data_IF_858493482354
#
_entry.id   IF_858493482354
#
_cell.length_a   1.000
_cell.length_b   1.000
_cell.length_c   1.000
_cell.angle_alpha   90.00
_cell.angle_beta   90.00
_cell.angle_gamma   90.00
#
_symmetry.space_group_name_H-M   'P 1'
#
loop_
_entity.id
_entity.type
_entity.pdbx_description
1 polymer ?
#
# COMPACT_ATOMS: atom_id res chain seq x y z
N UNK A 1 10.70 13.53 17.08
CA UNK A 1 9.61 12.89 16.06
C UNK A 1 8.59 12.12 16.59
N UNK A 2 7.78 12.35 16.84
CA UNK A 2 6.36 11.83 16.92
C UNK A 2 5.35 11.13 16.24
N UNK A 3 5.17 12.08 15.26
CA UNK A 3 4.20 12.62 14.25
C UNK A 3 4.56 11.92 13.16
N UNK A 4 5.33 11.54 12.51
CA UNK A 4 5.70 10.98 11.31
C UNK A 4 4.75 9.64 10.83
N UNK A 5 4.41 8.46 12.31
CA UNK A 5 4.19 7.40 12.36
C UNK A 5 2.42 7.31 11.60
N UNK A 6 2.11 8.00 12.25
CA UNK A 6 0.20 8.25 11.83
C UNK A 6 0.26 8.50 10.09
N UNK A 7 1.37 9.32 10.39
CA UNK A 7 1.03 10.77 8.48
C UNK A 7 1.46 9.35 7.28
N UNK A 8 2.20 8.45 7.83
CA UNK A 8 2.42 7.30 6.59
C UNK A 8 1.32 7.06 6.45
N UNK A 9 0.74 5.99 7.40
CA UNK A 9 -0.29 5.23 7.68
C UNK A 9 -1.45 5.83 7.20
N UNK A 10 -1.87 7.21 7.46
CA UNK A 10 -3.04 7.69 6.95
C UNK A 10 -2.75 7.68 5.31
N UNK A 11 -1.77 7.65 5.25
CA UNK A 11 -1.16 8.24 3.58
C UNK A 11 -1.54 6.74 2.75
N UNK A 12 -1.03 5.89 3.52
CA UNK A 12 -1.28 4.27 2.72
C UNK A 12 -2.52 4.25 2.88
N UNK A 13 -3.55 4.59 4.25
CA UNK A 13 -4.99 4.38 3.33
C UNK A 13 -5.86 4.88 3.11
N UNK A 14 -4.88 6.32 2.51
CA UNK A 14 -6.09 7.08 1.66
C UNK A 14 -6.04 6.64 0.14
N UNK A 15 -4.42 6.15 -0.35
CA UNK A 15 -4.40 5.87 -1.70
C UNK A 15 -4.72 3.99 -2.00
N UNK A 16 -4.83 3.54 -0.92
CA UNK A 16 -5.46 1.91 -0.56
C UNK A 16 -7.62 2.53 -0.83
N UNK A 17 -7.75 3.51 -0.29
CA UNK A 17 -9.10 3.71 -0.48
C UNK A 17 -9.23 4.10 -1.74
N UNK A 18 -8.14 5.55 -2.40
CA UNK A 18 -8.66 5.45 -3.92
C UNK A 18 -8.19 4.65 -4.75
N UNK A 19 -7.54 3.95 -4.32
CA UNK A 19 -7.44 2.32 -5.58
C UNK A 19 -8.56 1.12 -5.56
N UNK A 20 -9.06 1.58 -4.44
CA UNK A 20 -10.76 0.57 -3.91
C UNK A 20 -12.04 0.96 -4.87
N UNK A 21 -11.65 2.34 -4.88
CA UNK A 21 -13.11 3.14 -5.69
C UNK A 21 -12.52 2.35 -7.30
N UNK A 22 -11.25 2.71 -7.61
CA UNK A 22 -10.87 2.29 -8.72
C UNK A 22 -10.80 1.25 -9.05
N UNK A 23 -10.81 -0.19 -8.59
CA UNK A 23 -10.56 -1.00 -8.66
C UNK A 23 -11.87 -2.25 -8.62
N UNK A 24 -12.70 -1.35 -7.86
CA UNK A 24 -13.92 -2.00 -7.94
C UNK A 24 -14.60 -1.51 -9.02
N UNK A 25 -14.61 0.01 -9.81
CA UNK A 25 -15.10 -0.07 -11.06
C UNK A 25 -14.55 -0.63 -12.10
N UNK A 26 -13.01 -1.08 -12.05
CA UNK A 26 -12.87 -1.77 -13.05
C UNK A 26 -13.33 -3.51 -13.20
N UNK A 27 -13.56 -3.85 -11.57
CA UNK A 27 -14.43 -5.54 -11.70
C UNK A 27 -15.76 -5.50 -12.25
N UNK A 28 -16.61 -4.52 -11.94
CA UNK A 28 -17.72 -4.30 -12.40
C UNK A 28 -17.48 -4.01 -14.23
N UNK A 29 -16.41 -3.30 -14.52
CA UNK A 29 -16.22 -3.46 -16.08
C UNK A 29 -16.37 -4.61 -16.95
N UNK A 30 -14.90 -5.52 -16.31
CA UNK A 30 -14.56 -6.04 -16.45
C UNK A 30 -15.48 -7.72 -16.04
N UNK A 31 -16.78 -7.60 -15.55
CA UNK A 31 -17.54 -8.65 -15.69
C UNK A 31 -17.91 -9.70 -16.36
N UNK A 32 -18.22 -9.05 -17.32
CA UNK A 32 -18.40 -9.73 -19.26
C UNK A 32 -17.16 -10.15 -19.99
N UNK A 33 -16.45 -10.16 -19.58
CA UNK A 33 -14.88 -10.17 -20.12
C UNK A 33 -14.54 -11.72 -19.96
N UNK A 34 -13.87 -12.25 -21.16
CA UNK A 34 -13.72 -13.83 -21.32
C UNK A 34 -12.30 -13.81 -20.83
N UNK A 35 -11.52 -13.17 -20.29
CA UNK A 35 -9.93 -12.72 -20.47
C UNK A 35 -10.08 -13.20 -18.58
N UNK A 36 -9.53 -14.34 -18.16
CA UNK A 36 -9.55 -15.02 -16.69
C UNK A 36 -8.58 -14.28 -15.94
N UNK A 37 -7.20 -13.81 -16.33
CA UNK A 37 -6.16 -13.55 -16.02
C UNK A 37 -5.95 -11.97 -15.63
N UNK A 38 -6.85 -11.09 -16.66
CA UNK A 38 -6.85 -9.83 -16.21
C UNK A 38 -7.69 -9.43 -15.14
N UNK A 39 -8.85 -10.31 -15.37
CA UNK A 39 -10.00 -10.21 -14.36
C UNK A 39 -9.41 -10.58 -12.61
N UNK A 40 -8.68 -11.24 -12.95
CA UNK A 40 -7.76 -12.23 -11.41
C UNK A 40 -6.95 -10.96 -11.27
N UNK A 41 -6.76 -10.20 -11.97
CA UNK A 41 -5.72 -9.31 -11.34
C UNK A 41 -5.87 -7.81 -10.46
N UNK A 42 -7.18 -7.69 -11.29
CA UNK A 42 -8.12 -6.67 -10.77
C UNK A 42 -9.06 -6.76 -9.32
N UNK A 43 -9.21 -8.07 -9.12
CA UNK A 43 -9.81 -8.83 -8.06
C UNK A 43 -8.59 -8.71 -6.84
N UNK A 44 -7.43 -9.42 -7.47
CA UNK A 44 -6.21 -8.89 -6.59
C UNK A 44 -6.11 -7.55 -6.23
N UNK A 45 -5.67 -6.51 -6.80
CA UNK A 45 -5.91 -4.99 -6.53
C UNK A 45 -7.38 -4.77 -4.93
N UNK A 46 -8.14 -4.95 -6.03
CA UNK A 46 -9.59 -4.60 -5.13
C UNK A 46 -8.89 -5.86 -3.37
N UNK A 47 -8.77 -7.14 -3.63
CA UNK A 47 -8.30 -7.44 -2.24
C UNK A 47 -7.09 -6.76 -1.31
N UNK A 48 -5.85 -6.04 -1.84
CA UNK A 48 -5.44 -5.53 -1.76
C UNK A 48 -5.67 -4.31 -1.02
N UNK A 49 -6.16 -3.50 -1.85
CA UNK A 49 -6.89 -2.20 -1.28
C UNK A 49 -7.58 -2.27 0.18
N UNK A 50 -8.51 -3.56 -0.01
CA UNK A 50 -9.40 -3.93 1.04
C UNK A 50 -8.44 -3.68 2.12
N UNK A 51 -7.51 -5.19 1.81
CA UNK A 51 -6.43 -5.45 3.02
C UNK A 51 -5.88 -4.45 3.71
N UNK A 52 -5.26 -3.54 2.80
CA UNK A 52 -4.68 -2.71 3.24
C UNK A 52 -5.42 -1.10 3.88
N UNK A 53 -6.81 -0.92 3.17
CA UNK A 53 -7.38 -0.09 4.03
C UNK A 53 -8.01 -0.44 5.63
N UNK A 54 -7.97 -2.07 5.57
CA UNK A 54 -9.22 -2.09 7.04
C UNK A 54 -7.27 -2.02 8.00
N UNK A 55 -6.83 -2.81 7.65
CA UNK A 55 -5.32 -2.56 8.63
C UNK A 55 -4.78 -0.91 9.20
N UNK A 56 -4.73 -0.14 7.70
CA UNK A 56 -3.94 0.91 8.20
C UNK A 56 -5.12 1.67 8.77
N UNK A 57 -5.97 1.83 8.54
CA UNK A 57 -7.35 2.11 9.35
C UNK A 57 -7.27 2.11 10.97
N UNK A 58 -7.30 0.56 11.07
CA UNK A 58 -7.38 0.15 12.28
C UNK A 58 -6.21 0.68 13.19
N UNK A 59 -4.80 0.49 12.51
CA UNK A 59 -3.81 1.56 13.08
C UNK A 59 -3.55 2.96 12.92
N UNK A 60 -4.45 3.50 12.50
CA UNK A 60 -4.79 4.81 12.61
C UNK A 60 -5.92 4.90 13.98
N UNK A 61 -6.90 4.70 13.85
CA UNK A 61 -7.97 4.33 14.88
C UNK A 61 -7.15 3.55 16.35
N UNK A 62 -6.41 3.09 16.35
CA UNK A 62 -5.40 2.69 17.69
C UNK A 62 -4.86 3.19 17.97
N UNK A 63 -3.70 4.62 17.01
CA UNK A 63 -3.29 5.62 17.20
C UNK A 63 -3.99 6.69 18.12
N UNK A 64 -5.16 6.95 17.63
CA UNK A 64 -5.85 7.72 18.22
C UNK A 64 -6.40 7.45 19.91
N UNK A 65 -7.10 6.31 19.83
CA UNK A 65 -7.92 5.63 20.99
C UNK A 65 -6.60 5.32 22.34
N UNK A 66 -5.59 5.20 21.95
CA UNK A 66 -4.39 4.66 22.86
C UNK A 66 -4.97 3.48 23.69
N UNK A 67 -5.59 2.75 23.20
CA UNK A 67 -5.95 1.58 23.56
C UNK A 67 -5.30 0.12 22.48
N UNK A 68 -4.46 -0.59 23.83
CA UNK A 68 -4.50 -2.08 23.73
C UNK A 68 -2.29 -2.01 22.82
N UNK A 69 -1.62 -2.58 23.91
CA UNK A 69 -0.45 -2.61 23.82
C UNK A 69 0.54 -4.17 22.55
N UNK A 70 -0.56 -4.52 22.37
CA UNK A 70 -0.58 -6.19 21.53
C UNK A 70 -0.05 -6.25 20.23
N UNK A 71 -1.23 -5.20 19.27
CA UNK A 71 -1.40 -5.26 17.66
C UNK A 71 -0.58 -4.15 17.70
N UNK A 72 -0.34 -3.14 18.48
CA UNK A 72 0.06 -1.40 18.34
C UNK A 72 1.88 -1.60 18.17
N UNK A 73 2.79 -3.13 18.74
CA UNK A 73 3.82 -3.61 18.17
C UNK A 73 4.21 -3.56 17.25
N UNK A 74 5.48 -3.03 17.38
CA UNK A 74 6.25 -1.97 16.32
C UNK A 74 6.57 -3.50 15.15
N UNK A 75 7.08 -4.13 15.61
CA UNK A 75 6.91 -5.67 15.37
C UNK A 75 5.60 -6.54 14.56
N UNK A 76 4.90 -6.14 14.82
CA UNK A 76 3.26 -6.56 13.87
C UNK A 76 3.28 -5.79 13.02
N UNK A 77 3.46 -4.78 13.06
CA UNK A 77 3.32 -3.16 12.24
C UNK A 77 4.20 -3.46 10.88
N UNK A 78 5.75 -4.15 10.89
CA UNK A 78 6.64 -4.16 10.70
C UNK A 78 6.37 -5.85 9.25
N UNK A 79 5.31 -6.55 10.45
CA UNK A 79 5.33 -7.88 9.51
C UNK A 79 4.12 -7.18 8.77
N UNK A 80 3.50 -6.57 9.15
CA UNK A 80 2.12 -6.69 8.20
C UNK A 80 2.39 -5.57 7.00
N UNK A 81 3.27 -4.59 6.95
CA UNK A 81 3.82 -3.60 6.29
C UNK A 81 5.01 -4.63 5.09
N UNK A 82 5.81 -5.72 4.88
CA UNK A 82 6.36 -6.62 4.87
C UNK A 82 5.48 -7.28 3.61
N UNK A 83 4.23 -7.84 4.78
CA UNK A 83 2.83 -8.67 3.49
C UNK A 83 2.38 -8.14 2.65
N UNK A 84 2.21 -6.62 3.25
CA UNK A 84 1.01 -5.18 2.25
C UNK A 84 2.35 -5.18 0.74
N UNK A 85 3.75 -4.43 1.31
CA UNK A 85 4.54 -4.26 0.41
C UNK A 85 4.57 -5.55 -0.69
N UNK A 86 5.02 -6.50 -0.33
CA UNK A 86 4.94 -7.69 -1.57
C UNK A 86 3.75 -7.96 -2.30
N UNK A 87 2.50 -8.27 -1.30
CA UNK A 87 1.48 -7.97 -2.59
C UNK A 87 1.22 -7.06 -3.17
N UNK A 88 1.14 -5.97 -2.68
CA UNK A 88 1.30 -4.97 -4.48
C UNK A 88 2.28 -4.73 -5.20
N UNK A 89 3.57 -4.82 -4.31
CA UNK A 89 5.05 -5.61 -5.84
C UNK A 89 4.26 -6.73 -6.55
N UNK A 90 3.93 -7.72 -5.90
CA UNK A 90 3.42 -8.87 -6.98
C UNK A 90 2.20 -8.33 -7.87
N UNK A 91 0.78 -7.88 -7.37
CA UNK A 91 0.38 -7.29 -8.13
C UNK A 91 0.66 -6.43 -9.19
N UNK A 92 1.16 -5.30 -9.13
CA UNK A 92 1.75 -4.60 -10.25
C UNK A 92 2.43 -5.54 -10.99
N UNK A 93 3.66 -5.97 -10.66
CA UNK A 93 4.66 -6.92 -11.30
C UNK A 93 4.11 -7.85 -12.16
N UNK A 94 2.55 -8.29 -11.86
CA UNK A 94 2.15 -9.44 -12.88
C UNK A 94 1.08 -8.52 -13.51
N UNK A 95 0.98 -7.19 -13.39
CA UNK A 95 0.02 -6.32 -14.42
C UNK A 95 0.79 -6.05 -15.37
N UNK A 96 2.06 -5.24 -15.00
CA UNK A 96 2.75 -4.51 -16.15
C UNK A 96 2.96 -5.74 -17.72
N UNK A 97 2.42 -6.69 -17.48
CA UNK A 97 3.40 -7.15 -18.91
C UNK A 97 1.70 -7.77 -19.35
N UNK A 98 0.78 -7.49 -18.82
CA UNK A 98 -0.78 -7.39 -19.43
C UNK A 98 -1.03 -5.96 -20.06
N UNK A 99 -0.75 -4.38 -19.48
CA UNK A 99 -0.85 -3.60 -20.11
C UNK A 99 0.16 -3.32 -21.69
N UNK A 100 1.22 -4.19 -21.68
CA UNK A 100 1.91 -3.62 -22.70
C UNK A 100 3.51 -3.63 -21.86
N UNK A 101 3.50 -3.30 -20.50
CA UNK A 101 4.50 -3.20 -20.33
C UNK A 101 5.61 -1.66 -20.12
N UNK A 102 5.83 -1.46 -18.95
CA UNK A 102 6.28 0.18 -18.34
C UNK A 102 6.60 1.43 -19.26
N UNK A 103 6.96 0.96 -20.56
CA UNK A 103 7.08 1.91 -21.60
C UNK A 103 5.47 1.62 -22.47
N UNK A 104 4.29 0.86 -22.34
CA UNK A 104 3.31 1.84 -23.33
C UNK A 104 3.33 2.85 -22.55
N UNK A 105 3.45 3.65 -23.55
CA UNK A 105 3.18 5.07 -23.73
C UNK A 105 1.59 5.51 -23.66
N UNK A 106 0.73 6.03 -23.23
CA UNK A 106 -0.46 6.86 -23.22
C UNK A 106 -0.68 8.52 -23.79
N UNK A 107 0.84 8.62 -24.19
CA UNK A 107 0.54 9.83 -24.72
C UNK A 107 -0.28 10.54 -25.92
N UNK A 108 -1.21 11.61 -25.85
CA UNK A 108 -1.85 11.95 -26.60
C UNK A 108 -3.62 11.38 -26.48
N UNK A 109 -3.64 9.97 -25.50
CA UNK A 109 -5.09 9.89 -25.24
C UNK A 109 -5.69 10.86 -24.28
N UNK A 110 -7.14 10.71 -24.02
CA UNK A 110 -8.14 11.60 -23.48
C UNK A 110 -8.10 11.08 -22.37
N UNK A 111 -8.36 12.58 -21.23
CA UNK A 111 -7.66 11.70 -19.64
C UNK A 111 -8.32 11.20 -19.47
N UNK A 112 -10.03 10.86 -19.56
CA UNK A 112 -10.54 9.70 -19.30
C UNK A 112 -10.72 8.49 -20.13
N UNK A 113 -9.16 7.89 -20.47
CA UNK A 113 -8.81 6.61 -21.13
C UNK A 113 -8.40 5.71 -20.83
N UNK A 114 -9.05 3.99 -20.94
CA UNK A 114 -8.53 3.07 -20.70
C UNK A 114 -7.59 2.80 -20.32
N UNK A 115 -6.45 2.77 -21.32
CA UNK A 115 -4.70 3.27 -20.99
C UNK A 115 -4.57 3.82 -19.70
N UNK A 116 -4.83 5.26 -19.77
CA UNK A 116 -4.73 6.09 -18.66
C UNK A 116 -5.08 5.48 -16.95
N UNK A 117 -6.72 5.03 -16.86
CA UNK A 117 -7.22 4.74 -16.02
C UNK A 117 -6.16 2.89 -15.24
N UNK A 118 -5.60 2.26 -16.47
CA UNK A 118 -5.01 1.13 -15.85
C UNK A 118 -3.56 1.19 -15.85
N UNK A 119 -2.96 2.33 -16.10
CA UNK A 119 -1.68 3.04 -15.72
C UNK A 119 -1.93 3.36 -14.42
N UNK A 120 -3.18 4.23 -13.69
CA UNK A 120 -3.01 4.75 -12.63
C UNK A 120 -3.09 3.57 -11.24
N UNK A 121 -3.68 2.60 -11.81
CA UNK A 121 -3.74 1.21 -10.96
C UNK A 121 -2.63 0.39 -10.92
N UNK A 122 -1.47 0.45 -12.11
CA UNK A 122 -0.34 0.14 -11.88
C UNK A 122 1.00 1.03 -10.59
N UNK A 123 0.25 2.35 -11.52
CA UNK A 123 1.28 3.76 -10.81
C UNK A 123 1.17 3.54 -8.94
N UNK A 124 -0.29 3.52 -8.78
CA UNK A 124 -0.51 3.51 -7.64
C UNK A 124 0.17 2.45 -6.87
N UNK A 125 -0.01 0.81 -7.45
CA UNK A 125 0.54 -0.24 -6.74
C UNK A 125 2.13 0.39 -6.63
N UNK A 126 2.87 0.23 -7.02
CA UNK A 126 4.40 0.66 -7.45
C UNK A 126 4.49 1.56 -5.99
N UNK A 127 3.16 2.92 -5.72
CA UNK A 127 3.74 3.76 -4.85
C UNK A 127 3.39 2.94 -3.32
N UNK A 128 2.01 1.88 -3.67
CA UNK A 128 2.12 1.55 -2.01
C UNK A 128 2.93 0.71 -1.56
N UNK A 129 3.66 0.08 -2.39
CA UNK A 129 4.62 -0.83 -2.45
C UNK A 129 6.01 -0.16 -1.68
N UNK A 130 6.18 1.44 -2.69
CA UNK A 130 7.33 2.05 -1.92
C UNK A 130 6.97 2.60 -1.05
N UNK A 131 5.94 3.27 -0.24
CA UNK A 131 5.32 3.65 0.47
C UNK A 131 5.15 2.79 2.11
N UNK A 132 4.92 1.26 1.50
CA UNK A 132 5.65 0.78 2.44
C UNK A 132 6.43 0.07 3.08
N UNK A 133 7.43 0.05 2.13
CA UNK A 133 9.10 -0.47 2.17
C UNK A 133 9.52 1.28 2.94
N UNK A 134 9.28 2.87 2.54
CA UNK A 134 9.65 3.68 3.40
C UNK A 134 9.26 3.52 4.98
N UNK A 135 7.85 3.68 5.56
CA UNK A 135 7.17 3.19 6.49
C UNK A 135 8.07 1.92 7.37
N UNK A 136 8.40 1.08 6.96
CA UNK A 136 9.30 0.03 7.35
C UNK A 136 10.45 0.21 8.33
N UNK A 137 11.01 0.97 6.67
CA UNK A 137 12.31 1.58 7.17
C UNK A 137 12.47 2.55 8.14
N UNK A 138 11.24 3.61 8.29
CA UNK A 138 10.72 4.52 9.33
C UNK A 138 10.85 3.87 10.48
N UNK A 139 10.02 2.73 10.95
CA UNK A 139 10.25 2.20 11.73
C UNK A 139 11.43 1.84 12.46
N UNK A 140 12.13 0.97 11.41
CA UNK A 140 13.45 -0.06 12.04
C UNK A 140 14.57 1.10 12.96
N UNK A 141 14.65 2.59 11.62
CA UNK A 141 15.41 3.63 11.98
C UNK A 141 14.93 3.83 13.25
N UNK A 142 14.02 4.26 13.90
CA UNK A 142 13.35 4.67 14.95
C UNK A 142 13.54 3.60 16.51
N UNK A 143 13.40 2.65 15.79
CA UNK A 143 13.86 1.40 17.17
C UNK A 143 15.07 1.37 17.11
N UNK A 144 15.90 1.80 15.95
CA UNK A 144 17.75 1.72 16.41
C UNK A 144 18.00 2.87 17.33
N UNK A 145 17.50 4.11 17.19
CA UNK A 145 17.81 5.46 17.36
C UNK A 145 17.33 5.40 19.36
N UNK A 146 16.10 5.05 19.52
CA UNK A 146 15.40 4.71 20.73
C UNK A 146 16.44 3.32 21.58
N UNK A 147 16.91 2.42 21.38
CA UNK A 147 17.76 1.60 21.91
C UNK A 147 19.49 1.93 21.82
N UNK A 148 19.71 3.00 21.23
CA UNK A 148 20.75 3.68 21.40
C UNK A 148 20.67 4.78 22.33
N UNK A 149 19.49 5.19 22.24
CA UNK A 149 19.65 6.29 23.56
C UNK A 149 19.27 5.95 24.49
N UNK A 150 18.67 4.83 24.86
CA UNK A 150 18.97 3.66 26.24
C UNK A 150 20.33 3.57 26.67
N UNK A 151 20.69 2.40 25.96
CA UNK A 151 22.17 2.54 26.14
C UNK A 151 23.06 3.85 27.13
N UNK A 152 22.78 4.88 26.48
CA UNK A 152 23.67 6.32 26.83
C UNK A 152 23.30 6.48 27.90
N UNK A 153 22.16 6.35 28.49
CA UNK A 153 21.97 6.76 29.53
C UNK A 153 21.80 5.61 31.01
N UNK A 154 22.70 4.47 30.67
CA UNK A 154 23.13 3.31 31.49
C UNK A 154 24.82 3.88 31.58
N UNK A 155 24.93 4.61 31.00
CA UNK A 155 26.79 4.37 31.37
C UNK A 155 27.29 5.81 31.59
N UNK A 156 26.19 6.54 32.56
CA UNK A 156 26.33 7.88 33.36
C UNK A 156 26.14 7.56 34.93
#
# INVERSE_FOLDING_TARGET
>A
MRGYHPLLFTLIALLAAAELGLSAFWVHQVQHDPSSRFRSLIILFLFNSVWTLLFAGAYVFWLTDGAFHVLASIGASALWLTITAVLWGVAAGLFDPLRGGSAADCSGTPALSTCRELLALEAIGWTEMALCIVTLFAALFWVQSTRRSYRGTYYV
#
